data_IF_071143572847
#
_entry.id   IF_071143572847
#
_cell.length_a   1.000
_cell.length_b   1.000
_cell.length_c   1.000
_cell.angle_alpha   90.00
_cell.angle_beta   90.00
_cell.angle_gamma   90.00
#
_symmetry.space_group_name_H-M   'P 1'
#
loop_
_entity.id
_entity.type
_entity.pdbx_description
1 polymer ?
#
# COMPACT_ATOMS: atom_id res chain seq x y z
N UNK A 1 -8.47 -17.40 9.45
CA UNK A 1 -8.62 -16.22 8.47
C UNK A 1 -7.68 -15.12 8.64
N UNK A 2 -6.80 -15.14 7.97
CA UNK A 2 -5.06 -14.63 8.26
C UNK A 2 -5.22 -13.16 9.03
N UNK A 3 -5.23 -13.02 10.09
CA UNK A 3 -5.21 -11.25 10.71
C UNK A 3 -3.77 -10.09 9.89
N UNK A 4 -4.33 -9.45 8.74
CA UNK A 4 -3.86 -8.16 8.66
C UNK A 4 -2.33 -8.35 8.52
N UNK A 5 -1.64 -9.26 8.55
CA UNK A 5 -0.15 -8.85 8.52
C UNK A 5 0.45 -7.98 7.00
N UNK A 6 -0.27 -7.64 6.03
CA UNK A 6 -0.22 -6.67 4.89
C UNK A 6 -0.12 -4.92 5.20
N UNK A 7 0.90 -4.51 4.95
CA UNK A 7 1.00 -2.96 4.63
C UNK A 7 1.09 -2.68 3.56
N UNK A 8 0.41 -1.62 2.43
CA UNK A 8 0.49 -0.98 1.46
C UNK A 8 1.40 0.12 1.69
N UNK A 9 2.87 0.17 1.25
CA UNK A 9 3.19 1.33 1.28
C UNK A 9 2.75 2.24 -0.06
N UNK A 10 2.88 3.33 0.12
CA UNK A 10 2.76 4.61 -1.24
C UNK A 10 3.62 5.54 -0.95
N UNK A 11 4.91 5.98 -1.80
CA UNK A 11 5.24 6.70 -1.96
C UNK A 11 4.70 7.77 -2.88
N UNK A 12 4.36 9.11 -3.00
CA UNK A 12 4.41 10.23 -4.01
C UNK A 12 5.58 10.76 -3.89
N UNK A 13 5.65 10.92 -5.25
CA UNK A 13 7.07 11.23 -5.69
C UNK A 13 7.14 12.57 -6.24
N UNK A 14 5.82 13.11 -6.39
CA UNK A 14 5.52 14.39 -6.60
C UNK A 14 5.81 15.32 -5.33
N UNK A 15 5.24 14.73 -4.02
CA UNK A 15 4.97 15.43 -2.82
C UNK A 15 6.29 14.89 -1.82
N UNK A 16 7.03 13.90 -2.68
CA UNK A 16 8.24 13.31 -1.20
C UNK A 16 7.84 12.67 -0.35
N UNK A 17 6.50 12.03 -0.07
CA UNK A 17 6.00 12.20 1.08
C UNK A 17 5.77 10.41 1.20
N UNK A 18 5.88 9.79 2.53
CA UNK A 18 5.56 8.30 2.71
C UNK A 18 4.35 8.27 3.21
N UNK A 19 3.47 7.37 2.66
CA UNK A 19 2.02 7.01 3.66
C UNK A 19 2.23 5.15 3.28
N UNK A 20 1.92 4.44 4.61
CA UNK A 20 1.62 3.36 5.21
C UNK A 20 0.29 3.06 5.39
N UNK A 21 -0.48 2.44 4.90
CA UNK A 21 -2.19 2.12 4.64
C UNK A 21 -2.49 0.76 5.18
N UNK A 22 -3.00 0.33 6.26
CA UNK A 22 -3.37 -1.16 6.07
C UNK A 22 -4.09 -2.12 5.45
N UNK A 23 -4.75 -1.32 4.06
CA UNK A 23 -5.50 -1.53 2.53
C UNK A 23 -5.63 -0.62 1.85
N UNK A 24 -5.72 -1.30 0.77
CA UNK A 24 -5.84 -0.23 -0.55
C UNK A 24 -7.22 0.74 -0.65
N UNK A 25 -8.28 0.07 0.15
CA UNK A 25 -9.48 0.91 0.08
C UNK A 25 -8.87 1.84 1.24
N UNK A 26 -7.89 1.93 2.17
CA UNK A 26 -7.35 3.06 3.14
C UNK A 26 -6.72 4.11 2.35
N UNK A 27 -6.30 4.00 1.05
CA UNK A 27 -5.26 4.81 0.21
C UNK A 27 -6.67 6.01 -0.35
N UNK A 28 -7.63 5.59 -0.56
CA UNK A 28 -8.99 6.52 -1.25
C UNK A 28 -9.58 7.13 0.03
N UNK A 29 -9.56 7.16 1.37
CA UNK A 29 -10.07 7.71 2.40
C UNK A 29 -8.80 9.00 2.49
N UNK A 30 -7.50 8.83 2.16
CA UNK A 30 -7.32 9.80 2.41
C UNK A 30 -6.26 10.54 1.49
N UNK A 31 -5.98 9.57 0.14
CA UNK A 31 -5.42 10.32 -1.15
C UNK A 31 -6.85 9.97 -2.38
N UNK A 32 -7.06 11.23 -3.43
CA UNK A 32 -6.99 11.01 -4.24
C UNK A 32 -6.80 9.80 -5.50
N UNK A 33 -7.72 9.51 -6.17
CA UNK A 33 -7.18 8.65 -7.50
C UNK A 33 -5.74 9.63 -8.40
N UNK A 34 -6.28 11.07 -8.56
CA UNK A 34 -5.48 11.97 -8.99
C UNK A 34 -4.10 11.74 -8.25
N UNK A 35 -4.00 11.84 -7.47
CA UNK A 35 -2.78 11.92 -6.10
C UNK A 35 -1.64 10.78 -6.56
N UNK A 36 -2.77 9.74 -6.26
CA UNK A 36 -1.57 8.33 -6.72
C UNK A 36 -1.62 8.45 -8.24
N UNK A 37 -2.30 8.65 -9.24
CA UNK A 37 -2.60 7.99 -10.75
C UNK A 37 -2.73 6.73 -11.06
N UNK A 38 -3.40 6.38 -10.25
CA UNK A 38 -3.79 5.28 -10.60
C UNK A 38 -5.40 5.13 -9.41
N UNK A 39 -6.25 4.43 -10.28
CA UNK A 39 -7.88 4.31 -9.76
C UNK A 39 -8.04 3.28 -8.88
N UNK A 40 -8.78 2.83 -8.00
CA UNK A 40 -9.45 1.72 -7.16
C UNK A 40 -9.55 0.48 -7.55
N UNK A 41 -10.27 0.31 -8.79
CA UNK A 41 -10.32 -0.68 -9.74
C UNK A 41 -8.83 -0.69 -9.95
N UNK A 42 -7.96 -0.43 -10.95
CA UNK A 42 -6.76 -0.39 -11.18
C UNK A 42 -6.20 -1.12 -10.28
N UNK A 43 -5.76 -0.69 -9.12
CA UNK A 43 -5.23 -1.08 -7.96
C UNK A 43 -5.08 -2.27 -7.38
N UNK A 44 -6.71 -2.68 -7.79
CA UNK A 44 -7.56 -3.81 -6.93
C UNK A 44 -7.32 -4.59 -8.01
N UNK A 45 -7.13 -5.24 -9.09
CA UNK A 45 -7.08 -5.55 -10.33
C UNK A 45 -5.44 -6.36 -10.47
N UNK A 46 -4.69 -5.51 -10.12
CA UNK A 46 -3.04 -5.66 -9.51
C UNK A 46 -2.59 -7.37 -9.71
N UNK A 47 -3.29 -8.10 -8.81
CA UNK A 47 -2.85 -9.21 -8.01
C UNK A 47 -1.95 -9.48 -7.11
N UNK A 48 -1.85 -8.48 -5.81
CA UNK A 48 -0.90 -8.02 -5.20
C UNK A 48 -0.27 -9.57 -4.75
N UNK A 49 1.04 -9.46 -4.92
CA UNK A 49 2.24 -10.02 -4.09
C UNK A 49 3.06 -9.97 -3.85
N UNK A 50 3.62 -10.68 -3.10
CA UNK A 50 4.49 -9.50 -1.37
C UNK A 50 6.00 -8.76 -2.33
N UNK A 51 6.23 -8.85 -3.56
CA UNK A 51 7.07 -8.71 -4.67
C UNK A 51 6.87 -7.75 -5.38
N UNK A 52 5.27 -7.30 -5.60
CA UNK A 52 4.84 -6.60 -6.07
C UNK A 52 4.92 -5.08 -6.23
N UNK A 53 5.66 -4.20 -7.64
CA UNK A 53 5.95 -3.05 -7.26
C UNK A 53 4.56 -2.28 -8.52
N UNK A 54 4.27 -1.22 -8.24
CA UNK A 54 2.87 -0.76 -8.64
C UNK A 54 3.70 0.62 -8.56
N UNK A 55 4.07 0.83 -10.19
CA UNK A 55 4.63 2.49 -10.23
C UNK A 55 3.63 3.44 -11.35
N UNK A 56 3.42 4.41 -10.84
CA UNK A 56 2.50 5.13 -11.74
C UNK A 56 3.51 6.44 -11.91
N UNK A 57 3.08 7.37 -12.64
CA UNK A 57 4.14 8.71 -12.92
C UNK A 57 4.15 9.60 -11.66
N UNK A 58 3.19 9.05 -10.59
CA UNK A 58 2.80 10.13 -9.34
C UNK A 58 2.88 9.15 -7.93
N UNK A 59 2.99 7.86 -7.99
CA UNK A 59 3.20 7.07 -6.71
C UNK A 59 3.54 5.85 -6.99
N UNK A 60 4.35 5.34 -5.82
CA UNK A 60 4.96 4.10 -6.43
C UNK A 60 4.23 3.17 -5.09
N UNK A 61 3.52 2.27 -5.41
CA UNK A 61 3.01 1.53 -4.84
C UNK A 61 3.59 0.14 -4.53
N UNK A 62 3.62 -0.54 -3.16
CA UNK A 62 4.28 -1.57 -2.68
C UNK A 62 3.30 -2.19 -1.54
N UNK A 63 2.63 -3.82 -1.89
CA UNK A 63 2.47 -4.44 -1.09
C UNK A 63 3.66 -5.07 -0.09
N UNK A 64 3.61 -5.04 0.93
CA UNK A 64 4.67 -5.90 1.50
C UNK A 64 4.22 -5.92 3.16
N UNK A 65 4.80 -7.46 3.97
CA UNK A 65 4.13 -7.88 5.35
C UNK A 65 4.61 -7.32 6.17
N UNK A 66 3.74 -6.93 6.97
CA UNK A 66 4.32 -6.27 8.42
C UNK A 66 5.14 -7.33 9.51
N UNK A 67 6.36 -6.57 9.29
CA UNK A 67 6.93 -7.41 10.78
C UNK A 67 6.62 -7.07 12.09
N UNK A 68 6.17 -8.13 12.70
CA UNK A 68 5.84 -7.93 13.82
C UNK A 68 6.97 -8.82 14.89
N UNK A 69 7.45 -7.90 16.16
CA UNK A 69 8.21 -8.78 17.05
C UNK A 69 6.98 -9.57 17.45
N UNK A 70 8.26 -10.87 17.98
CA UNK A 70 7.03 -12.37 18.28
C UNK A 70 6.75 -11.94 19.66
N UNK A 71 5.45 -11.86 20.14
CA UNK A 71 5.17 -12.01 21.16
C UNK A 71 5.18 -13.19 21.83
N UNK A 72 6.23 -13.79 21.89
CA UNK A 72 7.21 -14.56 22.94
C UNK A 72 7.50 -14.48 23.84
N UNK A 73 7.57 -13.36 24.75
CA UNK A 73 7.78 -12.97 26.16
C UNK A 73 6.90 -13.43 27.07
N UNK A 74 6.78 -14.63 27.58
CA UNK A 74 6.34 -15.09 28.33
C UNK A 74 7.18 -15.03 29.69
#
# INVERSE_FOLDING_TARGET
MDKMNKVVYVYLVFEKKDYFFGSIAAIYDHLSAEQVGAGYHTLWNVRWKETSVHTTSRAITKVRRLLRACSGRK
#
